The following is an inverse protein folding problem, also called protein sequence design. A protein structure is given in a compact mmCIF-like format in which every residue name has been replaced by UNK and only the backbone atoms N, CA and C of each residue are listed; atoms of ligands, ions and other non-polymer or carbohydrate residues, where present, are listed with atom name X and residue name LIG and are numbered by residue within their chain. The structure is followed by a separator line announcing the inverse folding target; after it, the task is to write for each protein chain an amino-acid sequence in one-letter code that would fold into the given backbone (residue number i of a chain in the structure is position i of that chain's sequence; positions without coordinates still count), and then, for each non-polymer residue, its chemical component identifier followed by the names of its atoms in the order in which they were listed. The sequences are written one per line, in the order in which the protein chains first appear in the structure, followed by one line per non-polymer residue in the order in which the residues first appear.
data_IF_322908937821
#
_entry.id   IF_322908937821
#
_cell.length_a   1.000
_cell.length_b   1.000
_cell.length_c   1.000
_cell.angle_alpha   90.00
_cell.angle_beta   90.00
_cell.angle_gamma   90.00
#
_symmetry.space_group_name_H-M   'P 1'
#
loop_
_entity.id
_entity.type
_entity.pdbx_description
1 polymer ?
#
# COMPACT_ATOMS: atom_id res chain seq x y z
N UNK A 1 12.29 -0.39 1.30
CA UNK A 1 13.15 0.58 0.63
C UNK A 1 13.26 1.89 1.47
N UNK A 2 14.66 2.60 1.82
CA UNK A 2 14.18 4.11 2.41
C UNK A 2 13.30 4.99 2.11
N UNK A 3 12.15 5.61 2.91
CA UNK A 3 11.34 6.63 2.41
C UNK A 3 11.94 7.34 2.66
N UNK A 4 11.51 8.53 1.78
CA UNK A 4 12.07 9.97 1.76
C UNK A 4 11.99 10.84 2.81
N UNK A 5 10.36 10.71 3.16
CA UNK A 5 9.85 11.89 3.76
C UNK A 5 8.41 10.75 4.54
N UNK A 6 8.58 9.50 4.69
CA UNK A 6 7.60 8.90 5.86
C UNK A 6 7.46 8.89 7.45
N UNK A 7 6.34 9.22 7.94
CA UNK A 7 6.06 9.03 9.06
C UNK A 7 5.18 7.56 9.32
N UNK A 8 5.81 6.99 10.25
CA UNK A 8 4.91 5.63 11.02
C UNK A 8 4.41 5.93 12.47
N UNK A 9 3.40 5.54 12.35
CA UNK A 9 2.79 5.23 14.14
C UNK A 9 2.02 4.66 14.15
N UNK A 10 1.54 3.55 15.01
CA UNK A 10 0.73 2.87 15.02
C UNK A 10 -0.83 3.83 15.15
N UNK A 11 -0.75 4.50 15.12
CA UNK A 11 -1.97 5.53 15.84
C UNK A 11 -2.65 5.78 14.67
N UNK A 12 -2.27 5.88 13.47
CA UNK A 12 -2.08 6.49 12.39
C UNK A 12 -2.92 5.12 11.36
N UNK A 13 -2.91 4.12 12.17
CA UNK A 13 -3.42 3.06 11.11
C UNK A 13 -4.84 2.88 10.83
N UNK A 14 -5.31 2.53 9.77
CA UNK A 14 -6.53 3.24 9.54
C UNK A 14 -7.26 1.68 9.10
N UNK A 15 -8.25 1.54 8.75
CA UNK A 15 -9.12 0.34 8.20
C UNK A 15 -10.35 0.68 7.19
N UNK A 16 -10.68 0.43 6.62
CA UNK A 16 -11.81 1.64 5.77
C UNK A 16 -12.28 0.06 4.65
N UNK A 17 -13.17 -0.36 4.46
CA UNK A 17 -14.14 -1.43 3.42
C UNK A 17 -12.82 -2.98 3.43
N UNK A 18 -12.35 -2.64 4.71
CA UNK A 18 -11.85 -4.32 5.10
C UNK A 18 -10.46 -4.11 4.07
N UNK A 19 -9.78 -2.97 3.60
CA UNK A 19 -8.22 -2.51 3.52
C UNK A 19 -7.61 -1.84 4.82
N UNK A 20 -6.54 -2.03 5.02
CA UNK A 20 -5.52 -1.77 5.58
C UNK A 20 -4.87 -0.61 5.76
N UNK A 21 -4.61 0.33 5.85
CA UNK A 21 -3.97 1.89 5.31
C UNK A 21 -3.15 1.94 6.43
N UNK A 22 -1.33 1.98 6.35
CA UNK A 22 -0.65 2.30 7.46
C UNK A 22 -0.58 3.66 7.81
N UNK A 23 -1.66 4.43 7.17
CA UNK A 23 -1.93 5.79 7.58
C UNK A 23 -2.82 6.18 6.91
N UNK A 24 -4.05 7.57 7.27
CA UNK A 24 -5.18 7.95 6.62
C UNK A 24 -4.93 9.24 5.31
N UNK A 25 -3.70 9.82 5.27
CA UNK A 25 -3.07 10.47 4.30
C UNK A 25 -3.26 10.34 2.96
N UNK A 26 -3.65 10.56 2.40
CA UNK A 26 -4.15 10.46 0.85
C UNK A 26 -3.64 11.30 -0.27
N UNK A 27 -3.05 10.72 -1.38
CA UNK A 27 -3.00 12.04 -2.58
C UNK A 27 -4.11 11.76 -3.25
N UNK A 28 -4.79 12.82 -3.56
CA UNK A 28 -6.01 12.91 -4.24
C UNK A 28 -5.79 12.53 -5.83
N UNK A 29 -7.04 11.95 -6.43
CA UNK A 29 -7.08 12.41 -7.81
C UNK A 29 -6.75 13.65 -8.45
N UNK A 30 -6.70 13.44 -9.87
CA UNK A 30 -6.53 14.32 -10.49
C UNK A 30 -5.10 14.96 -10.78
N UNK A 31 -3.85 14.90 -9.71
CA UNK A 31 -2.43 14.90 -9.60
C UNK A 31 -2.03 13.85 -10.43
N UNK A 32 -2.06 12.50 -10.29
CA UNK A 32 -1.48 11.73 -11.19
C UNK A 32 -2.34 11.28 -12.32
N UNK A 33 -2.88 11.72 -13.50
CA UNK A 33 -3.78 11.34 -14.78
C UNK A 33 -3.11 10.17 -15.48
N UNK A 34 -1.61 9.36 -15.34
CA UNK A 34 -1.52 9.09 -16.70
C UNK A 34 -1.02 7.51 -15.82
N UNK A 35 -0.90 7.69 -14.29
CA UNK A 35 -0.30 6.60 -13.55
C UNK A 35 1.14 6.20 -13.63
N UNK A 36 1.97 7.74 -13.72
CA UNK A 36 3.34 7.75 -14.20
C UNK A 36 3.97 7.61 -12.65
N UNK A 37 3.79 8.73 -11.85
CA UNK A 37 4.07 8.90 -10.56
C UNK A 37 3.83 8.01 -9.51
N UNK A 38 2.86 7.68 -9.66
CA UNK A 38 2.67 6.67 -8.13
C UNK A 38 3.45 6.09 -7.32
N UNK A 39 4.29 5.23 -7.55
CA UNK A 39 5.97 4.89 -7.18
C UNK A 39 6.39 5.64 -6.11
N UNK A 40 6.72 6.73 -7.25
CA UNK A 40 7.67 7.52 -6.56
C UNK A 40 6.61 8.26 -5.41
N UNK A 41 5.68 9.23 -5.94
CA UNK A 41 4.50 9.25 -4.34
C UNK A 41 4.19 8.69 -3.61
N UNK A 42 4.47 6.92 -3.40
CA UNK A 42 4.23 5.89 -2.37
C UNK A 42 5.29 6.29 -1.37
N UNK A 43 6.77 6.73 -2.06
CA UNK A 43 7.91 7.36 -0.80
C UNK A 43 7.56 8.28 -0.32
N UNK A 44 6.78 9.47 -0.49
CA UNK A 44 6.41 10.62 -0.26
C UNK A 44 6.03 10.66 0.97
N UNK A 45 5.33 9.08 1.76
CA UNK A 45 4.77 8.62 3.12
C UNK A 45 3.37 8.81 2.54
N UNK A 46 2.53 9.20 2.19
CA UNK A 46 1.40 8.70 1.57
C UNK A 46 0.73 7.15 1.94
N UNK A 47 -0.71 6.83 2.83
CA UNK A 47 -0.74 5.67 2.82
C UNK A 47 -1.81 4.99 1.92
N UNK A 48 -2.33 5.99 0.62
CA UNK A 48 -2.53 5.61 -0.11
C UNK A 48 -2.91 6.67 -1.51
N UNK A 49 -2.45 6.26 -2.82
CA UNK A 49 -2.78 7.02 -4.22
C UNK A 49 -3.79 7.00 -4.79
N UNK A 50 -4.81 7.57 -5.22
CA UNK A 50 -5.69 7.88 -6.12
C UNK A 50 -5.36 8.35 -7.44
N UNK A 51 -4.63 7.56 -8.51
CA UNK A 51 -4.61 7.49 -10.02
C UNK A 51 -6.00 8.26 -10.76
N UNK A 52 -5.67 9.61 -11.34
CA UNK A 52 -6.71 9.48 -12.34
C UNK A 52 -6.91 10.78 -12.34
N UNK A 53 -8.22 11.63 -13.09
CA UNK A 53 -9.32 10.63 -13.67
C UNK A 53 -8.60 10.25 -14.65
N UNK A 54 -9.09 8.92 -15.30
CA UNK A 54 -8.77 8.08 -16.59
C UNK A 54 -10.32 8.07 -17.45
N UNK A 55 -10.42 8.42 -18.84
CA UNK A 55 -11.25 8.31 -19.10
C UNK A 55 -11.35 6.60 -19.88
N UNK A 56 -12.17 6.12 -20.28
CA UNK A 56 -11.81 5.39 -21.36
C UNK A 56 -11.35 6.02 -22.78
N UNK A 57 -11.46 6.55 -23.24
CA UNK A 57 -11.09 7.36 -24.49
C UNK A 57 -10.05 8.66 -23.79
N UNK A 58 -8.94 8.41 -24.85
CA UNK A 58 -7.78 10.02 -24.50
C UNK A 58 -8.62 10.79 -24.81
N UNK A 59 -8.37 12.13 -24.43
CA UNK A 59 -8.88 13.40 -23.85
C UNK A 59 -7.72 14.47 -23.67
N UNK A 60 -7.40 15.30 -24.20
CA UNK A 60 -6.83 16.66 -24.68
C UNK A 60 -7.00 18.03 -23.34
N UNK A 61 -8.65 17.72 -22.82
CA UNK A 61 -9.37 18.45 -21.70
C UNK A 61 -9.66 19.79 -22.30
N UNK A 62 -9.82 20.49 -21.53
CA UNK A 62 -10.28 22.24 -22.01
C UNK A 62 -8.96 22.99 -22.41
N UNK A 63 -9.30 23.65 -23.26
CA UNK A 63 -7.94 24.53 -23.68
C UNK A 63 -7.83 25.58 -22.67
N UNK A 64 -6.09 25.66 -22.93
CA UNK A 64 -5.52 26.59 -21.54
C UNK A 64 -5.79 28.16 -21.58
N UNK A 65 -5.40 29.18 -20.78
CA UNK A 65 -5.09 28.53 -19.40
C UNK A 65 -6.32 28.40 -18.82
N UNK A 66 -6.37 27.28 -17.56
CA UNK A 66 -7.25 26.16 -17.22
C UNK A 66 -6.90 25.65 -15.50
N UNK A 67 -5.66 25.93 -15.06
CA UNK A 67 -5.44 26.13 -13.57
C UNK A 67 -5.12 27.43 -13.66
N UNK A 68 -5.56 28.02 -12.23
CA UNK A 68 -5.03 29.69 -11.89
C UNK A 68 -4.89 29.41 -10.36
N UNK A 69 -3.75 29.96 -9.63
CA UNK A 69 -3.33 30.23 -8.65
C UNK A 69 -3.61 31.26 -8.07
N UNK A 70 -4.19 31.28 -6.37
CA UNK A 70 -4.83 32.44 -5.47
C UNK A 70 -3.85 32.17 -4.23
N UNK A 71 -2.12 32.36 -4.36
CA UNK A 71 -1.46 32.08 -3.26
C UNK A 71 -2.04 32.35 -1.78
N UNK A 72 -2.15 33.93 -2.03
CA UNK A 72 -2.79 34.87 -0.49
C UNK A 72 -3.74 34.30 -0.27
N UNK A 73 -4.97 33.31 -0.56
CA UNK A 73 -6.22 32.62 -0.51
C UNK A 73 -5.76 31.04 -0.39
N UNK A 74 -4.47 30.70 -0.62
CA UNK A 74 -3.76 29.15 -0.74
C UNK A 74 -4.76 28.69 -1.74
N UNK A 75 -5.33 28.81 -2.45
CA UNK A 75 -6.16 28.55 -3.60
C UNK A 75 -5.81 27.97 -4.63
N UNK A 76 -6.40 27.19 -5.18
CA UNK A 76 -6.25 26.50 -6.77
C UNK A 76 -7.70 26.49 -7.50
N UNK A 77 -7.79 27.24 -8.42
CA UNK A 77 -9.49 27.36 -9.43
C UNK A 77 -9.09 26.36 -10.91
N UNK A 78 -9.74 25.85 -10.94
CA UNK A 78 -9.09 24.45 -12.25
C UNK A 78 -10.06 23.95 -13.02
N UNK A 79 -10.14 23.97 -13.99
CA UNK A 79 -11.28 23.83 -15.21
C UNK A 79 -10.50 22.99 -16.14
N UNK A 80 -9.91 22.01 -15.86
CA UNK A 80 -8.96 20.90 -16.58
C UNK A 80 -9.72 19.98 -17.60
N UNK A 81 -10.74 19.71 -17.24
CA UNK A 81 -11.66 19.22 -18.47
C UNK A 81 -11.33 17.43 -18.83
N UNK A 82 -10.85 16.69 -17.65
CA UNK A 82 -10.08 15.57 -17.52
C UNK A 82 -9.29 15.01 -18.84
N UNK A 83 -8.26 15.89 -18.57
CA UNK A 83 -7.20 15.78 -19.76
C UNK A 83 -6.31 14.11 -18.85
N UNK A 84 -6.48 13.34 -20.22
CA UNK A 84 -5.56 11.77 -19.78
C UNK A 84 -5.64 11.07 -21.31
N UNK A 85 -4.70 10.20 -20.60
CA UNK A 85 -3.83 9.37 -22.09
C UNK A 85 -5.26 8.28 -22.31
N UNK A 86 -6.01 8.18 -21.94
CA UNK A 86 -6.76 7.08 -22.08
C UNK A 86 -6.64 5.52 -20.77
N UNK A 87 -7.42 4.70 -21.05
CA UNK A 87 -7.55 3.54 -20.00
C UNK A 87 -6.63 2.09 -20.79
N UNK A 88 -6.29 2.36 -21.89
CA UNK A 88 -5.25 1.47 -22.26
C UNK A 88 -3.99 1.63 -22.11
N UNK A 89 -3.96 3.47 -22.37
CA UNK A 89 -2.59 3.76 -21.91
C UNK A 89 -2.50 4.11 -20.87
N UNK A 90 -3.22 4.22 -19.77
CA UNK A 90 -2.90 4.29 -18.19
C UNK A 90 -2.68 2.69 -17.89
N UNK A 91 -3.47 1.43 -18.32
CA UNK A 91 -3.50 0.23 -18.10
C UNK A 91 -1.68 -0.30 -18.58
N UNK A 92 -1.46 0.19 -19.85
CA UNK A 92 -0.05 -0.25 -19.85
C UNK A 92 1.21 0.16 -19.12
N UNK A 93 0.92 1.77 -18.83
CA UNK A 93 1.75 2.45 -17.90
C UNK A 93 1.79 1.41 -16.41
N UNK A 94 0.47 1.38 -15.58
CA UNK A 94 1.03 0.63 -14.24
C UNK A 94 1.28 -0.85 -14.40
N UNK A 95 0.88 -1.30 -15.27
CA UNK A 95 1.18 -2.93 -15.87
C UNK A 95 2.62 -3.09 -15.86
N UNK A 96 3.41 -2.09 -16.06
CA UNK A 96 4.33 -2.31 -16.24
C UNK A 96 5.12 -1.65 -15.45
N UNK A 97 5.28 -1.32 -14.54
CA UNK A 97 5.28 -1.12 -13.55
C UNK A 97 5.74 -1.88 -12.23
N UNK A 98 6.81 -2.20 -11.33
CA UNK A 98 6.94 -3.32 -10.47
C UNK A 98 6.16 -3.01 -9.59
N UNK A 99 5.35 -4.54 -9.50
CA UNK A 99 4.42 -4.16 -7.93
C UNK A 99 5.35 -4.41 -6.91
N UNK A 100 5.50 -3.48 -6.04
CA UNK A 100 6.23 -2.89 -4.76
C UNK A 100 5.26 -3.86 -3.71
N UNK A 101 5.83 -5.46 -3.80
CA UNK A 101 5.16 -5.92 -2.41
C UNK A 101 5.98 -5.63 -1.52
N UNK A 102 4.62 -4.70 -0.20
CA UNK A 102 4.97 -4.29 0.92
C UNK A 102 5.27 -5.53 1.84
N UNK A 103 7.49 -5.35 2.15
CA UNK A 103 7.66 -5.88 2.97
C UNK A 103 6.61 -6.76 4.04
N UNK A 104 6.17 -5.97 4.54
CA UNK A 104 5.21 -6.15 6.26
C UNK A 104 5.21 -7.65 5.78
N UNK A 105 4.30 -8.19 4.60
CA UNK A 105 3.71 -9.48 3.98
C UNK A 105 4.34 -10.96 4.75
N UNK A 106 5.77 -10.21 4.63
CA UNK A 106 6.74 -11.07 4.24
C UNK A 106 7.46 -11.25 5.48
N UNK A 107 7.43 -10.24 6.73
CA UNK A 107 7.80 -10.64 7.74
C UNK A 107 6.58 -10.92 9.19
N UNK A 108 5.56 -11.05 8.37
CA UNK A 108 4.14 -11.13 9.65
C UNK A 108 4.48 -12.82 8.84
N UNK A 109 4.15 -13.17 7.43
CA UNK A 109 4.41 -14.74 7.57
C UNK A 109 5.69 -15.32 7.58
N UNK A 110 6.78 -14.71 7.66
CA UNK A 110 7.79 -15.73 8.41
C UNK A 110 7.69 -15.65 9.87
N UNK A 111 7.49 -14.63 10.99
CA UNK A 111 7.14 -14.33 12.54
C UNK A 111 5.69 -15.91 12.25
N UNK A 112 4.66 -15.56 11.96
CA UNK A 112 3.78 -16.58 11.76
C UNK A 112 4.21 -18.15 11.86
N UNK A 113 5.37 -18.24 10.45
CA UNK A 113 5.59 -19.51 10.32
C UNK A 113 6.77 -20.06 11.65
N UNK A 114 7.45 -18.96 12.18
CA UNK A 114 8.46 -19.12 12.95
C UNK A 114 7.85 -20.01 14.75
N UNK A 115 6.41 -19.01 14.66
CA UNK A 115 5.60 -18.94 16.19
C UNK A 115 5.06 -20.38 15.68
N UNK A 116 4.45 -21.49 14.53
CA UNK A 116 3.81 -22.64 14.58
C UNK A 116 5.05 -23.80 14.04
N UNK A 117 6.25 -23.16 14.11
CA UNK A 117 7.62 -24.10 14.02
C UNK A 117 7.75 -24.12 15.70
N UNK A 118 7.90 -23.25 16.49
CA UNK A 118 8.36 -23.81 17.78
C UNK A 118 6.87 -23.95 18.32
N UNK A 119 5.08 -23.93 18.34
CA UNK A 119 4.39 -24.34 18.56
C UNK A 119 4.13 -26.25 18.65
N UNK A 120 4.77 -26.50 17.43
CA UNK A 120 5.13 -28.05 17.40
C UNK A 120 5.93 -28.23 17.96
N UNK A 121 7.11 -27.59 18.02
CA UNK A 121 8.42 -28.39 18.93
C UNK A 121 8.07 -28.38 19.99
N UNK A 122 7.38 -27.77 20.90
CA UNK A 122 7.07 -27.51 22.18
C UNK A 122 5.70 -28.69 22.64
N UNK A 123 5.35 -28.96 21.67
CA UNK A 123 4.08 -29.93 21.74
C UNK A 123 4.41 -30.96 21.42
N UNK A 124 5.48 -31.54 21.15
CA UNK A 124 5.97 -32.72 21.10
C UNK A 124 7.08 -33.24 21.84
N UNK A 125 7.75 -31.84 22.04
CA UNK A 125 8.45 -32.38 23.49
C UNK A 125 7.99 -32.51 24.71
N UNK A 126 6.61 -31.99 25.35
CA UNK A 126 5.71 -32.21 26.16
C UNK A 126 5.04 -33.35 25.88
N UNK A 127 4.38 -34.07 24.84
CA UNK A 127 4.61 -35.34 24.89
C UNK A 127 5.27 -36.43 24.87
N UNK A 128 6.45 -36.45 24.64
CA UNK A 128 7.53 -37.34 24.77
C UNK A 128 8.02 -37.42 25.84
N UNK A 129 8.18 -36.58 27.10
CA UNK A 129 8.42 -36.83 28.57
C UNK A 129 7.24 -36.91 29.35
N UNK A 130 6.00 -36.91 29.30
CA UNK A 130 4.94 -37.74 29.53
C UNK A 130 4.94 -39.18 29.22
N UNK A 131 5.23 -39.61 27.84
CA UNK A 131 5.61 -40.57 27.64
C UNK A 131 6.97 -41.80 28.43
N UNK A 132 8.45 -41.17 28.58
CA UNK A 132 9.05 -41.46 29.58
C UNK A 132 8.96 -41.25 30.92
N UNK A 133 8.03 -40.34 31.62
CA UNK A 133 7.60 -41.30 32.73
C UNK A 133 6.68 -42.21 33.38
N UNK A 134 5.98 -42.50 32.91
CA UNK A 134 5.30 -43.87 32.19
C UNK A 134 6.64 -45.23 32.41
N UNK A 135 7.22 -45.06 31.84
CA UNK A 135 8.14 -46.12 31.99
C UNK A 135 9.27 -46.00 32.12
N UNK A 136 9.70 -45.80 33.80
CA UNK A 136 10.40 -45.68 34.82
C UNK A 136 9.65 -46.34 35.92
N UNK A 137 8.65 -46.70 35.82
CA UNK A 137 8.04 -47.25 36.94
C UNK A 137 7.79 -48.92 37.29
N UNK A 138 8.39 -49.51 36.31
CA UNK A 138 7.87 -50.93 36.24
C UNK A 138 9.33 -51.72 35.35
N UNK A 139 10.04 -51.81 36.57
CA UNK A 139 11.05 -53.00 36.86
C UNK A 139 12.22 -52.39 37.72
#
# INVERSE_FOLDING_TARGET
MESMTSYQSDRLKTKIAGIEFENPLGMGAGFDKTGELYPFLSRMGFGHIEVGTITGQKQSGNPKPRVFRYPQDQALVNRMGFNNPGADSAKKIISSQKKQRSEVSTQEKRRSFQRKKRSRITFTLSKNFHLMQIMRSST
#
